data_IF_417387602129
#
_entry.id   IF_417387602129
#
_cell.length_a   1.000
_cell.length_b   1.000
_cell.length_c   1.000
_cell.angle_alpha   90.00
_cell.angle_beta   90.00
_cell.angle_gamma   90.00
#
_symmetry.space_group_name_H-M   'P 1'
#
loop_
_entity.id
_entity.type
_entity.pdbx_description
1 polymer ?
#
# COMPACT_ATOMS: atom_id res chain seq x y z
N UNK A 1 8.02 7.13 -38.52
CA UNK A 1 7.88 7.10 -36.76
C UNK A 1 6.23 7.63 -37.26
N UNK A 2 5.26 7.14 -36.81
CA UNK A 2 3.89 7.69 -36.49
C UNK A 2 3.50 8.54 -35.34
N UNK A 3 3.62 9.57 -35.61
CA UNK A 3 3.50 10.50 -34.34
C UNK A 3 1.87 10.18 -33.58
N UNK A 4 2.26 10.26 -32.05
CA UNK A 4 1.67 9.91 -31.09
C UNK A 4 0.36 11.17 -31.25
N UNK A 5 -0.87 10.99 -31.69
CA UNK A 5 -1.54 12.07 -31.67
C UNK A 5 -2.66 11.51 -30.25
N UNK A 6 -3.53 12.59 -29.98
CA UNK A 6 -4.54 12.63 -28.59
C UNK A 6 -5.27 11.75 -29.19
N UNK A 7 -6.30 11.24 -30.20
CA UNK A 7 -7.01 10.31 -30.36
C UNK A 7 -6.38 8.73 -30.25
N UNK A 8 -5.41 8.39 -30.41
CA UNK A 8 -4.62 6.94 -29.73
C UNK A 8 -4.62 7.67 -28.59
N UNK A 9 -4.31 8.14 -27.90
CA UNK A 9 -4.24 8.17 -26.30
C UNK A 9 -5.33 8.25 -25.60
N UNK A 10 -6.45 8.81 -26.20
CA UNK A 10 -7.91 8.89 -26.01
C UNK A 10 -8.59 7.13 -26.13
N UNK A 11 -8.35 6.84 -27.26
CA UNK A 11 -8.72 5.18 -27.32
C UNK A 11 -7.99 4.03 -27.06
N UNK A 12 -6.68 4.73 -26.16
CA UNK A 12 -5.76 3.68 -25.33
C UNK A 12 -7.04 3.82 -23.80
N UNK A 13 -7.01 4.83 -23.46
CA UNK A 13 -8.00 5.49 -22.07
C UNK A 13 -9.45 4.73 -22.53
N UNK A 14 -9.77 4.96 -23.16
CA UNK A 14 -11.13 3.82 -23.32
C UNK A 14 -11.19 2.63 -23.59
N UNK A 15 -10.00 2.08 -23.92
CA UNK A 15 -9.71 0.39 -23.90
C UNK A 15 -9.00 -0.38 -23.08
N UNK A 16 -8.57 0.83 -21.98
CA UNK A 16 -8.27 0.62 -19.98
C UNK A 16 -9.83 0.47 -19.50
N UNK A 17 -10.71 1.78 -19.94
CA UNK A 17 -11.82 1.98 -18.61
C UNK A 17 -12.98 0.61 -19.38
N UNK A 18 -12.78 0.62 -20.13
CA UNK A 18 -13.72 -0.64 -20.91
C UNK A 18 -13.16 -2.03 -19.82
N UNK A 19 -11.91 -2.45 -19.93
CA UNK A 19 -11.10 -3.29 -18.69
C UNK A 19 -11.80 -2.70 -17.31
N UNK A 20 -12.76 -2.10 -17.01
CA UNK A 20 -13.03 -2.06 -15.64
C UNK A 20 -12.57 -0.87 -14.66
N UNK A 21 -11.11 -0.50 -14.96
CA UNK A 21 -10.26 -0.31 -14.50
C UNK A 21 -10.01 1.77 -14.45
N UNK A 22 -10.88 2.42 -13.97
CA UNK A 22 -10.95 3.79 -14.14
C UNK A 22 -9.68 4.33 -13.84
N UNK A 23 -9.39 4.01 -12.54
CA UNK A 23 -8.31 5.26 -11.88
C UNK A 23 -6.82 4.21 -12.97
N UNK A 24 -6.60 3.09 -13.60
CA UNK A 24 -5.22 2.82 -14.36
C UNK A 24 -5.40 3.81 -15.70
N UNK A 25 -6.71 3.83 -16.16
CA UNK A 25 -6.84 4.80 -17.57
C UNK A 25 -6.49 5.93 -17.69
N UNK A 26 -6.91 7.11 -16.13
CA UNK A 26 -6.22 8.29 -15.48
C UNK A 26 -4.45 8.06 -15.46
N UNK A 27 -4.28 7.31 -14.76
CA UNK A 27 -3.03 7.50 -14.48
C UNK A 27 -2.06 7.23 -15.67
N UNK A 28 -2.62 6.63 -17.02
CA UNK A 28 -1.64 6.05 -18.06
C UNK A 28 -2.04 7.55 -19.05
N UNK A 29 -2.90 8.34 -18.51
CA UNK A 29 -3.21 9.68 -18.98
C UNK A 29 -1.76 10.13 -18.55
N UNK A 30 -1.85 10.34 -17.08
CA UNK A 30 -0.96 11.27 -16.53
C UNK A 30 0.79 10.86 -16.52
N UNK A 31 0.78 9.92 -17.18
CA UNK A 31 2.24 9.34 -17.40
C UNK A 31 2.72 9.61 -18.78
N UNK A 32 1.40 9.70 -19.61
CA UNK A 32 1.90 10.21 -20.81
C UNK A 32 2.22 11.73 -20.93
N UNK A 33 1.33 12.55 -20.43
CA UNK A 33 1.24 13.91 -19.92
C UNK A 33 2.85 14.37 -19.39
N UNK A 34 3.04 13.46 -18.56
CA UNK A 34 4.63 13.94 -17.29
C UNK A 34 5.61 13.23 -18.57
N UNK A 35 5.85 12.32 -19.04
CA UNK A 35 6.77 12.34 -20.57
C UNK A 35 6.99 13.50 -21.10
N UNK A 36 5.98 13.69 -21.79
CA UNK A 36 5.62 14.96 -22.78
C UNK A 36 6.37 16.08 -22.06
N UNK A 37 5.99 16.21 -21.11
CA UNK A 37 6.31 17.52 -20.60
C UNK A 37 7.73 17.81 -20.12
N UNK A 38 8.27 16.38 -19.82
CA UNK A 38 9.71 16.14 -19.67
C UNK A 38 10.60 16.44 -20.72
N UNK A 39 9.63 16.12 -21.76
CA UNK A 39 10.64 16.46 -23.27
C UNK A 39 10.72 17.96 -23.70
N UNK A 40 9.59 18.24 -23.92
CA UNK A 40 9.24 20.16 -23.52
C UNK A 40 9.78 20.86 -22.88
N UNK A 41 10.26 20.52 -21.84
CA UNK A 41 11.26 21.15 -20.62
C UNK A 41 12.92 21.08 -21.08
N UNK A 42 12.86 19.96 -21.73
CA UNK A 42 14.78 19.80 -22.07
C UNK A 42 14.55 20.58 -23.38
N UNK A 43 13.78 20.88 -23.96
CA UNK A 43 13.79 22.04 -25.56
C UNK A 43 13.33 21.44 -26.61
N UNK A 44 12.98 19.84 -26.65
CA UNK A 44 12.18 19.53 -27.72
C UNK A 44 10.71 19.82 -28.11
N UNK A 45 10.65 20.43 -29.24
CA UNK A 45 9.68 21.05 -30.18
C UNK A 45 7.94 20.05 -30.05
N UNK A 46 7.79 19.65 -29.16
CA UNK A 46 6.83 18.26 -28.93
C UNK A 46 5.59 18.92 -28.67
N UNK A 47 3.97 18.61 -29.37
CA UNK A 47 3.01 19.11 -28.63
C UNK A 47 2.23 18.36 -27.68
N UNK A 48 2.07 18.53 -26.38
CA UNK A 48 1.33 17.11 -25.49
C UNK A 48 0.20 16.85 -25.86
N UNK A 49 -0.13 15.92 -26.43
CA UNK A 49 -1.27 15.04 -26.75
C UNK A 49 -2.22 14.49 -25.55
N UNK A 50 -1.72 14.59 -24.66
CA UNK A 50 -2.72 14.57 -23.05
C UNK A 50 -3.08 16.00 -22.64
N UNK A 51 -2.72 17.15 -22.84
CA UNK A 51 -3.02 18.18 -22.09
C UNK A 51 -4.59 18.83 -22.48
N UNK A 52 -5.07 18.56 -24.04
CA UNK A 52 -6.04 18.66 -23.58
C UNK A 52 -7.33 17.42 -23.43
N UNK A 53 -7.40 16.35 -23.16
CA UNK A 53 -7.78 15.37 -22.22
C UNK A 53 -7.93 15.85 -20.53
N UNK A 54 -8.95 16.42 -20.57
CA UNK A 54 -9.25 16.46 -19.35
C UNK A 54 -9.52 15.08 -18.51
N UNK A 55 -8.85 15.57 -17.40
CA UNK A 55 -9.10 14.24 -16.30
C UNK A 55 -10.10 13.43 -15.82
N UNK A 56 -10.92 14.83 -15.76
CA UNK A 56 -12.43 14.25 -15.64
C UNK A 56 -13.49 14.15 -16.61
N UNK A 57 -13.00 13.54 -17.97
CA UNK A 57 -13.66 13.00 -18.69
C UNK A 57 -13.18 11.26 -19.03
N UNK A 58 -12.10 11.01 -18.58
CA UNK A 58 -11.64 9.77 -18.53
C UNK A 58 -12.13 9.36 -17.35
N UNK A 59 -12.39 9.85 -15.67
CA UNK A 59 -12.52 8.83 -14.72
C UNK A 59 -13.14 9.77 -13.83
N UNK A 60 -14.56 9.60 -13.28
CA UNK A 60 -14.85 10.27 -12.20
C UNK A 60 -14.79 8.98 -10.69
N UNK A 61 -13.85 9.56 -10.03
CA UNK A 61 -13.22 8.30 -8.85
C UNK A 61 -14.83 8.52 -8.15
N UNK A 62 -15.01 7.09 -7.79
CA UNK A 62 -16.26 6.88 -7.00
C UNK A 62 -15.40 6.27 -5.72
N UNK A 63 -15.37 7.29 -4.81
CA UNK A 63 -14.99 6.77 -3.45
C UNK A 63 -15.61 5.30 -2.48
N UNK A 64 -14.41 4.58 -2.47
CA UNK A 64 -15.04 3.30 -1.96
C UNK A 64 -15.29 3.42 -0.24
N UNK A 65 -17.02 3.61 -0.42
CA UNK A 65 -17.56 3.83 0.35
C UNK A 65 -18.06 2.74 1.77
N UNK A 66 -17.96 1.50 1.14
CA UNK A 66 -17.61 0.55 2.34
C UNK A 66 -16.63 0.01 3.55
N UNK A 67 -17.11 0.15 4.50
CA UNK A 67 -16.54 0.72 5.68
C UNK A 67 -16.72 -0.59 6.40
N UNK A 68 -15.86 -1.82 7.08
CA UNK A 68 -16.02 -2.83 8.28
C UNK A 68 -17.24 -1.82 9.25
N UNK A 69 -18.35 -2.66 9.56
CA UNK A 69 -19.10 -1.95 10.95
C UNK A 69 -18.01 -2.57 12.26
N UNK A 70 -18.70 -2.24 13.17
CA UNK A 70 -17.97 -2.62 14.48
C UNK A 70 -18.38 -4.44 15.03
N UNK A 71 -19.90 -4.74 14.21
CA UNK A 71 -19.86 -5.82 14.63
C UNK A 71 -19.05 -7.03 13.48
N UNK A 72 -19.00 -6.71 12.19
CA UNK A 72 -18.64 -7.31 11.22
C UNK A 72 -17.06 -7.44 11.30
N UNK A 73 -16.08 -6.82 12.01
CA UNK A 73 -15.57 -6.78 12.80
C UNK A 73 -15.04 -7.63 14.09
N UNK A 74 -15.75 -7.48 14.91
CA UNK A 74 -15.71 -8.79 15.71
C UNK A 74 -15.91 -10.09 15.43
N UNK A 75 -16.66 -10.63 14.25
CA UNK A 75 -16.84 -11.55 13.47
C UNK A 75 -15.87 -12.29 12.56
N UNK A 76 -14.96 -10.88 11.82
CA UNK A 76 -14.11 -11.17 11.00
C UNK A 76 -12.40 -11.48 12.32
N UNK A 77 -12.68 -10.76 13.40
CA UNK A 77 -11.79 -11.49 14.36
C UNK A 77 -12.03 -12.94 14.85
N UNK A 78 -13.15 -13.32 15.43
CA UNK A 78 -13.84 -14.31 15.81
C UNK A 78 -13.31 -15.56 14.56
N UNK A 79 -13.21 -15.09 13.24
CA UNK A 79 -13.55 -16.21 12.12
C UNK A 79 -11.74 -16.20 11.90
N UNK A 80 -11.08 -15.14 12.22
CA UNK A 80 -9.46 -15.42 12.01
C UNK A 80 -8.80 -16.36 13.20
N UNK A 81 -9.65 -16.59 14.18
CA UNK A 81 -9.34 -17.43 15.31
C UNK A 81 -9.57 -18.97 14.87
N UNK A 82 -10.40 -19.27 14.73
CA UNK A 82 -11.04 -20.42 13.71
C UNK A 82 -10.05 -20.85 12.17
N UNK A 83 -10.02 -19.97 11.45
CA UNK A 83 -9.53 -20.45 10.38
C UNK A 83 -7.67 -21.07 10.57
N UNK A 84 -7.23 -21.81 9.66
CA UNK A 84 -5.90 -23.07 9.66
C UNK A 84 -4.66 -22.33 8.99
N UNK A 85 -4.54 -20.90 9.78
CA UNK A 85 -3.88 -20.29 8.83
C UNK A 85 -2.38 -19.64 9.93
N UNK A 86 -1.38 -19.34 9.23
CA UNK A 86 0.01 -19.65 9.99
C UNK A 86 -0.52 -18.34 11.31
N UNK A 87 0.22 -18.72 12.70
CA UNK A 87 -0.39 -18.00 13.56
C UNK A 87 0.96 -16.59 13.25
N UNK A 88 1.50 -16.74 12.32
CA UNK A 88 2.07 -15.46 12.31
C UNK A 88 1.20 -14.19 11.61
N UNK A 89 0.25 -14.88 10.63
CA UNK A 89 -0.35 -14.35 9.60
C UNK A 89 -1.71 -13.49 10.64
N UNK A 90 -1.94 -14.18 11.53
CA UNK A 90 -2.88 -13.75 12.26
C UNK A 90 -2.92 -13.15 13.41
N UNK A 91 -1.41 -13.00 13.86
CA UNK A 91 -0.49 -12.11 14.74
C UNK A 91 -0.68 -10.52 13.94
N UNK A 92 -0.23 -10.34 12.46
CA UNK A 92 0.09 -9.47 11.43
C UNK A 92 -1.37 -8.82 11.58
N UNK A 93 -2.32 -9.78 11.12
CA UNK A 93 -3.82 -9.11 10.97
C UNK A 93 -4.30 -8.36 12.42
N UNK A 94 -4.41 -9.01 13.39
CA UNK A 94 -4.73 -8.30 14.61
C UNK A 94 -4.14 -7.04 14.74
N UNK A 95 -2.55 -7.00 14.63
CA UNK A 95 -1.44 -5.71 14.69
C UNK A 95 -2.23 -4.72 14.06
N UNK A 96 -2.42 -5.18 12.65
CA UNK A 96 -3.42 -4.05 11.87
C UNK A 96 -4.42 -3.25 12.31
N UNK A 97 -5.40 -3.94 12.81
CA UNK A 97 -6.91 -3.46 14.00
C UNK A 97 -6.09 -2.79 15.17
N UNK A 98 -4.87 -3.34 15.80
CA UNK A 98 -4.53 -2.30 17.21
C UNK A 98 -3.85 -1.26 16.87
N UNK A 99 -2.93 -0.99 15.59
CA UNK A 99 -2.43 -0.15 15.22
C UNK A 99 -2.58 1.03 14.49
N UNK A 100 -3.36 0.55 13.28
CA UNK A 100 -3.85 0.89 12.31
C UNK A 100 -2.79 1.73 11.17
N UNK A 101 -1.79 1.40 11.23
CA UNK A 101 -0.48 1.52 10.77
C UNK A 101 -0.61 1.02 9.27
N UNK A 102 -0.20 1.72 8.26
CA UNK A 102 -0.51 1.03 6.80
C UNK A 102 0.35 0.08 6.48
N UNK A 103 -0.07 -0.17 5.50
CA UNK A 103 0.55 -2.60 4.85
C UNK A 103 2.18 -1.65 4.87
N UNK A 104 2.47 -1.04 3.70
CA UNK A 104 3.89 0.21 3.73
C UNK A 104 4.55 0.14 5.07
N UNK A 105 4.13 0.70 5.80
CA UNK A 105 5.02 1.33 7.31
C UNK A 105 4.93 0.25 7.84
N UNK A 106 4.46 -1.02 8.20
CA UNK A 106 4.43 -2.21 9.01
C UNK A 106 5.29 -3.29 8.25
N UNK A 107 5.13 -3.17 6.89
CA UNK A 107 6.49 -4.43 6.38
C UNK A 107 7.64 -3.61 6.36
N UNK A 108 8.07 -2.90 6.39
CA UNK A 108 9.39 -1.73 5.98
C UNK A 108 9.54 -1.63 7.71
N UNK A 109 9.05 -1.78 8.79
CA UNK A 109 9.07 -2.10 10.61
C UNK A 109 10.34 -2.96 11.07
N UNK A 110 11.57 -2.31 11.47
CA UNK A 110 12.65 -2.77 12.48
C UNK A 110 12.50 -3.24 13.85
N UNK A 111 12.83 -4.08 14.52
CA UNK A 111 12.50 -4.23 15.45
C UNK A 111 13.54 -3.24 16.54
N UNK A 112 14.16 -2.49 16.25
CA UNK A 112 14.93 -1.22 16.83
C UNK A 112 13.90 -0.35 16.89
N UNK A 113 13.06 0.01 15.96
CA UNK A 113 12.37 0.60 16.17
C UNK A 113 11.21 0.99 17.12
N UNK A 114 11.00 -0.08 17.84
CA UNK A 114 10.25 -0.58 18.85
C UNK A 114 10.59 -0.73 20.01
N UNK A 115 10.11 0.44 20.79
CA UNK A 115 10.58 0.46 22.81
C UNK A 115 9.75 -0.71 23.37
N UNK A 116 9.86 -1.64 23.66
CA UNK A 116 8.85 -2.90 24.43
C UNK A 116 8.88 -2.25 25.70
N UNK A 117 9.54 -1.54 26.35
CA UNK A 117 9.78 -1.05 27.51
C UNK A 117 8.55 0.53 27.75
N UNK A 118 8.72 1.25 27.47
CA UNK A 118 7.76 2.31 27.01
C UNK A 118 6.21 1.80 25.93
N UNK A 119 6.71 1.01 25.31
CA UNK A 119 5.53 1.09 24.66
C UNK A 119 5.33 1.53 23.38
N UNK A 120 6.44 2.37 22.49
CA UNK A 120 6.39 2.86 22.00
C UNK A 120 6.68 2.34 20.91
N UNK A 121 6.12 2.60 19.70
CA UNK A 121 6.73 2.53 17.83
C UNK A 121 6.95 4.08 17.58
N UNK A 122 8.44 4.02 17.05
CA UNK A 122 8.95 5.67 16.55
C UNK A 122 8.99 5.11 15.05
N UNK A 123 8.23 6.11 14.12
CA UNK A 123 8.58 6.09 12.77
C UNK A 123 8.82 7.50 12.67
N UNK A 124 10.02 7.78 11.69
CA UNK A 124 10.27 9.16 11.08
C UNK A 124 9.63 9.35 9.86
N UNK A 125 8.69 10.38 9.19
CA UNK A 125 8.07 10.11 7.78
C UNK A 125 8.22 11.54 7.46
N UNK A 126 8.61 12.05 6.10
CA UNK A 126 9.03 12.92 5.75
C UNK A 126 9.49 13.97 6.66
N UNK A 127 10.85 14.26 7.62
CA UNK A 127 11.31 14.30 8.36
C UNK A 127 10.28 15.33 9.82
N UNK A 128 9.09 14.39 9.51
CA UNK A 128 8.03 14.19 11.28
C UNK A 128 8.19 13.15 12.37
N UNK A 129 8.82 12.92 12.88
CA UNK A 129 8.57 12.16 14.22
C UNK A 129 6.73 11.81 14.44
N UNK A 130 6.43 10.18 13.99
CA UNK A 130 5.46 9.58 14.31
C UNK A 130 5.64 8.40 15.06
N UNK A 131 4.99 8.81 16.52
CA UNK A 131 5.21 8.32 17.33
C UNK A 131 3.87 7.38 18.09
N UNK A 132 3.60 6.02 17.04
CA UNK A 132 2.42 4.88 17.54
C UNK A 132 2.80 4.49 18.73
N UNK A 133 1.59 4.77 20.33
CA UNK A 133 1.56 3.99 21.32
C UNK A 133 0.63 2.99 20.78
N UNK A 134 1.80 1.54 21.47
CA UNK A 134 1.04 0.14 21.36
C UNK A 134 -0.02 0.24 22.86
N UNK A 135 -0.51 -0.53 22.48
CA UNK A 135 -1.39 -1.42 23.81
C UNK A 135 -0.74 -2.54 24.40
N UNK A 136 -0.99 -2.90 25.57
CA UNK A 136 -0.02 -4.43 26.00
C UNK A 136 -0.77 -5.38 24.92
N UNK A 137 -1.67 -5.82 24.14
CA UNK A 137 -2.16 -6.27 23.15
C UNK A 137 -1.35 -6.41 22.20
N UNK A 138 -0.67 -5.08 21.77
CA UNK A 138 0.18 -5.12 20.28
C UNK A 138 1.71 -5.71 20.90
N UNK A 139 2.06 -4.86 22.00
CA UNK A 139 3.18 -5.68 22.56
C UNK A 139 3.32 -6.99 22.44
N UNK A 140 2.51 -8.05 23.01
CA UNK A 140 2.49 -9.50 23.01
C UNK A 140 2.50 -10.05 21.66
N UNK A 141 1.90 -9.35 20.41
CA UNK A 141 1.83 -9.91 19.11
C UNK A 141 3.06 -9.24 18.79
N UNK A 142 3.53 -8.55 19.02
CA UNK A 142 5.21 -8.20 18.80
C UNK A 142 6.40 -9.11 19.46
N UNK A 143 6.18 -9.50 20.68
CA UNK A 143 6.58 -10.00 21.26
C UNK A 143 6.77 -12.08 20.39
N UNK A 144 5.00 -12.06 20.17
CA UNK A 144 5.03 -13.45 19.27
C UNK A 144 5.13 -13.35 18.06
N UNK A 145 5.49 -12.76 17.34
CA UNK A 145 6.03 -12.19 16.02
C UNK A 145 7.89 -12.12 15.96
N UNK A 146 7.88 -11.57 17.17
CA UNK A 146 9.63 -12.07 16.41
C UNK A 146 10.19 -13.33 17.47
N UNK A 147 9.52 -13.96 18.52
CA UNK A 147 9.40 -15.51 18.39
C UNK A 147 9.47 -16.66 17.53
N UNK A 148 8.24 -16.26 16.67
CA UNK A 148 8.12 -16.98 15.55
C UNK A 148 9.25 -16.69 14.89
N UNK A 149 9.54 -15.34 14.29
CA UNK A 149 10.75 -15.57 13.43
C UNK A 149 11.97 -15.65 13.53
N UNK A 150 12.37 -15.98 15.40
CA UNK A 150 13.24 -16.44 15.50
C UNK A 150 13.29 -18.58 15.55
N UNK A 151 12.30 -18.77 15.78
CA UNK A 151 11.76 -20.30 15.20
C UNK A 151 11.90 -20.46 13.47
N UNK A 152 11.65 -19.70 12.98
CA UNK A 152 11.41 -20.03 10.94
C UNK A 152 12.74 -19.40 10.33
N UNK A 153 13.50 -18.52 11.69
CA UNK A 153 15.08 -18.53 10.48
C UNK A 153 16.22 -19.79 10.10
N UNK A 154 15.89 -20.58 11.17
CA UNK A 154 16.39 -22.29 10.87
C UNK A 154 16.11 -22.86 9.63
N UNK A 155 15.03 -22.47 8.72
CA UNK A 155 14.57 -23.34 8.00
C UNK A 155 14.20 -22.77 7.01
N UNK A 156 13.49 -21.26 6.57
CA UNK A 156 13.10 -20.81 5.63
C UNK A 156 13.65 -19.62 4.85
N UNK A 157 14.64 -19.40 3.82
CA UNK A 157 14.74 -18.34 3.31
C UNK A 157 14.00 -17.32 2.57
N UNK A 158 12.45 -17.95 2.66
CA UNK A 158 11.72 -17.77 1.43
C UNK A 158 10.58 -17.04 1.72
N UNK A 159 9.84 -17.33 2.60
CA UNK A 159 9.08 -17.29 3.21
C UNK A 159 8.24 -15.54 3.09
N UNK A 160 8.10 -14.87 2.31
CA UNK A 160 7.64 -13.19 1.71
C UNK A 160 6.78 -12.93 2.74
N UNK A 161 6.02 -13.63 3.86
CA UNK A 161 4.70 -12.85 4.59
C UNK A 161 5.10 -11.85 5.66
N UNK A 162 6.24 -12.02 6.39
CA UNK A 162 6.85 -11.23 7.40
C UNK A 162 8.36 -11.65 7.33
N UNK A 163 8.87 -11.08 6.20
CA UNK A 163 10.67 -10.88 6.17
C UNK A 163 10.80 -9.44 6.99
N UNK A 164 10.48 -8.93 8.31
CA UNK A 164 11.48 -7.92 8.70
C UNK A 164 12.84 -8.15 8.94
N UNK A 165 13.18 -7.59 7.65
CA UNK A 165 14.49 -7.37 6.79
C UNK A 165 15.78 -7.16 8.23
N UNK A 166 16.38 -8.20 8.52
CA UNK A 166 17.49 -8.12 8.99
C UNK A 166 18.58 -7.75 8.29
N UNK A 167 18.65 -5.98 8.81
CA UNK A 167 19.66 -5.22 8.24
C UNK A 167 19.44 -3.89 9.29
#
# INVERSE_FOLDING_TARGET
MTEINTVMVRDLCEKIKERGTRAIALQAREIIQSVYNFAIARGETFQNPAANIRASTIATFKERTRTLTQKEIGIFLNELDEIGAMQSVKAAVCLVFLTLVRKSERIEAKWDEIDFSGGIWGRMKARCPHNVYLSQQALDLFIALKTYQSLFCHFATNCGVICLMQH
#
